data_IF_526330133193
#
_entry.id   IF_526330133193
#
_cell.length_a   1.000
_cell.length_b   1.000
_cell.length_c   1.000
_cell.angle_alpha   90.00
_cell.angle_beta   90.00
_cell.angle_gamma   90.00
#
_symmetry.space_group_name_H-M   'P 1'
#
loop_
_entity.id
_entity.type
_entity.pdbx_description
1 polymer ?
#
# COMPACT_ATOMS: atom_id res chain seq x y z
N UNK A 1 -1.84 -13.15 -43.13
CA UNK A 1 -2.29 -12.35 -42.74
C UNK A 1 -2.73 -12.49 -41.46
N UNK A 2 -3.13 -14.17 -41.20
CA UNK A 2 -3.45 -14.93 -40.24
C UNK A 2 -1.94 -14.47 -39.44
N UNK A 3 -0.40 -14.97 -39.30
CA UNK A 3 0.72 -14.98 -39.17
C UNK A 3 0.98 -13.22 -38.01
N UNK A 4 0.26 -12.69 -39.22
CA UNK A 4 0.46 -10.86 -38.52
C UNK A 4 -0.52 -10.96 -37.20
N UNK A 5 -2.03 -11.36 -37.34
CA UNK A 5 -3.01 -11.18 -36.50
C UNK A 5 -2.33 -12.26 -34.93
N UNK A 6 -1.41 -13.27 -35.60
CA UNK A 6 -1.09 -14.12 -34.32
C UNK A 6 -0.01 -13.68 -33.69
N UNK A 7 0.73 -12.73 -33.97
CA UNK A 7 2.20 -12.10 -33.94
C UNK A 7 1.48 -10.33 -32.51
N UNK A 8 0.43 -9.85 -33.68
CA UNK A 8 -0.77 -8.51 -32.90
C UNK A 8 -0.97 -9.51 -31.29
N UNK A 9 -1.88 -10.56 -31.68
CA UNK A 9 -2.46 -11.30 -30.55
C UNK A 9 -0.98 -11.54 -29.12
N UNK A 10 0.28 -12.02 -29.34
CA UNK A 10 1.09 -12.54 -28.55
C UNK A 10 1.37 -10.71 -27.78
N UNK A 11 1.09 -10.27 -28.46
CA UNK A 11 1.59 -8.54 -28.06
C UNK A 11 0.33 -8.03 -27.69
N UNK A 12 -0.48 -8.37 -26.56
CA UNK A 12 -1.58 -8.12 -25.93
C UNK A 12 -0.97 -7.45 -24.97
N UNK A 13 -0.66 -6.09 -25.39
CA UNK A 13 0.04 -5.20 -24.33
C UNK A 13 -0.66 -4.57 -23.30
N UNK A 14 -1.66 -4.99 -22.84
CA UNK A 14 -2.59 -4.76 -21.62
C UNK A 14 -1.62 -5.61 -20.55
N UNK A 15 -1.18 -6.62 -20.16
CA UNK A 15 -0.20 -7.18 -19.41
C UNK A 15 1.07 -6.58 -19.17
N UNK A 16 1.76 -6.65 -19.87
CA UNK A 16 2.73 -5.81 -20.14
C UNK A 16 3.01 -4.32 -19.37
N UNK A 17 2.40 -3.50 -19.63
CA UNK A 17 2.01 -2.38 -19.15
C UNK A 17 1.54 -2.50 -17.42
N UNK A 18 1.24 -3.56 -17.29
CA UNK A 18 0.51 -3.45 -16.25
C UNK A 18 1.58 -3.10 -14.37
N UNK A 19 2.67 -3.82 -14.65
CA UNK A 19 3.86 -3.44 -13.83
C UNK A 19 4.75 -2.19 -14.15
N UNK A 20 4.68 -1.69 -15.19
CA UNK A 20 5.44 -0.44 -15.32
C UNK A 20 4.43 0.24 -14.39
N UNK A 21 3.36 0.32 -15.10
CA UNK A 21 2.09 1.23 -14.29
C UNK A 21 1.91 1.33 -13.06
N UNK A 22 1.54 -0.26 -12.25
CA UNK A 22 2.12 -0.61 -10.69
C UNK A 22 3.14 0.13 -10.02
N UNK A 23 4.46 -0.08 -10.32
CA UNK A 23 5.48 0.82 -10.26
C UNK A 23 5.46 2.39 -10.10
N UNK A 24 4.99 2.86 -10.84
CA UNK A 24 4.64 4.28 -11.09
C UNK A 24 3.52 4.84 -9.66
N UNK A 25 2.87 3.84 -9.95
CA UNK A 25 1.39 4.28 -9.26
C UNK A 25 1.83 4.17 -7.72
N UNK A 26 2.35 2.99 -7.32
CA UNK A 26 3.61 2.92 -5.54
C UNK A 26 4.48 4.20 -5.31
N UNK A 27 4.96 4.57 -6.43
CA UNK A 27 5.88 5.88 -6.59
C UNK A 27 5.02 6.77 -5.64
N UNK A 28 4.43 7.39 -6.56
CA UNK A 28 3.23 8.32 -6.41
C UNK A 28 2.71 8.45 -4.93
N UNK A 29 2.61 7.46 -4.96
CA UNK A 29 1.81 7.35 -3.61
C UNK A 29 2.81 7.59 -2.63
N UNK A 30 3.96 6.47 -2.88
CA UNK A 30 4.86 7.16 -1.53
C UNK A 30 5.58 8.43 -1.80
N UNK A 31 6.15 9.20 -2.55
CA UNK A 31 5.74 10.64 -2.84
C UNK A 31 4.66 11.27 -1.92
N UNK A 32 3.64 11.18 -2.19
CA UNK A 32 2.46 11.94 -1.64
C UNK A 32 1.91 11.79 -0.36
N UNK A 33 2.34 10.36 0.44
CA UNK A 33 2.57 9.79 1.76
C UNK A 33 2.94 10.90 2.35
N UNK A 34 2.22 10.81 3.90
CA UNK A 34 2.88 11.62 5.47
C UNK A 34 4.26 10.86 5.14
N UNK A 35 5.34 11.54 5.49
CA UNK A 35 6.84 11.54 5.57
C UNK A 35 7.04 11.06 6.61
N UNK A 36 8.36 10.69 7.16
CA UNK A 36 8.42 10.52 8.47
C UNK A 36 8.88 11.41 8.69
N UNK A 37 8.52 11.90 10.57
CA UNK A 37 9.02 13.25 11.04
C UNK A 37 7.99 14.62 10.63
N UNK A 38 7.56 14.35 9.85
CA UNK A 38 6.48 15.35 9.50
C UNK A 38 5.94 15.73 10.92
N UNK A 39 5.35 16.59 11.20
CA UNK A 39 4.30 16.83 12.36
C UNK A 39 3.11 16.84 12.21
N UNK A 40 1.99 16.36 13.32
CA UNK A 40 0.70 16.13 12.23
C UNK A 40 -0.23 16.97 13.55
N UNK A 41 -1.52 17.50 13.05
CA UNK A 41 -2.21 17.93 14.37
C UNK A 41 -3.21 16.58 14.57
N UNK A 42 -3.41 16.59 15.54
CA UNK A 42 -4.95 15.37 16.31
C UNK A 42 -5.66 15.10 14.64
N UNK A 43 -6.48 15.90 14.09
CA UNK A 43 -7.32 16.04 13.58
C UNK A 43 -7.09 15.22 12.06
N UNK A 44 -5.94 15.50 11.73
CA UNK A 44 -5.30 15.21 10.30
C UNK A 44 -4.81 13.69 10.84
N UNK A 45 -3.94 13.58 12.05
CA UNK A 45 -4.13 12.53 12.43
C UNK A 45 -5.01 11.21 12.37
N UNK A 46 -6.32 11.87 12.65
CA UNK A 46 -7.19 10.62 12.67
C UNK A 46 -7.79 10.46 11.32
N UNK A 47 -7.96 11.20 10.73
CA UNK A 47 -8.36 11.61 8.79
C UNK A 47 -7.42 10.17 8.30
N UNK A 48 -6.01 10.20 8.60
CA UNK A 48 -5.31 9.21 8.01
C UNK A 48 -5.71 8.19 8.29
N UNK A 49 -6.32 7.45 9.59
CA UNK A 49 -6.79 6.38 10.31
C UNK A 49 -8.01 5.88 9.47
N UNK A 50 -8.79 6.93 9.24
CA UNK A 50 -10.12 6.82 9.13
C UNK A 50 -10.25 6.46 7.75
N UNK A 51 -9.32 6.86 6.90
CA UNK A 51 -9.03 6.74 5.51
C UNK A 51 -8.47 5.29 5.22
N UNK A 52 -7.69 5.17 6.10
CA UNK A 52 -6.93 3.57 6.55
C UNK A 52 -7.87 2.42 6.93
N UNK A 53 -8.91 2.77 7.63
CA UNK A 53 -9.90 1.57 8.03
C UNK A 53 -11.17 1.62 7.20
N UNK A 54 -11.24 2.54 5.95
CA UNK A 54 -11.98 2.44 4.99
C UNK A 54 -11.57 1.76 3.47
N UNK A 55 -10.23 1.83 3.23
CA UNK A 55 -9.33 0.87 2.75
C UNK A 55 -9.40 -0.54 3.31
N UNK A 56 -10.13 -1.18 3.95
CA UNK A 56 -9.59 -2.21 4.15
C UNK A 56 -8.73 -2.46 5.29
N UNK A 57 -8.04 -1.59 5.66
CA UNK A 57 -7.08 -1.54 6.79
C UNK A 57 -5.82 -2.41 6.31
N UNK A 58 -5.41 -2.08 5.15
CA UNK A 58 -4.09 -3.09 4.27
C UNK A 58 -2.82 -3.05 5.15
N UNK A 59 -2.31 -3.93 5.53
CA UNK A 59 -1.09 -3.92 6.79
C UNK A 59 0.38 -3.74 5.98
N UNK A 60 0.32 -3.56 4.66
CA UNK A 60 1.94 -3.09 3.93
C UNK A 60 1.20 -2.17 2.67
N UNK A 61 2.65 -1.51 2.71
CA UNK A 61 2.46 -0.82 1.81
C UNK A 61 2.51 -1.17 0.21
N UNK A 62 2.58 -0.41 -0.89
CA UNK A 62 2.55 -0.93 -2.49
C UNK A 62 4.00 -1.62 -2.55
N UNK A 63 4.75 -0.93 -2.03
CA UNK A 63 6.44 -1.25 -2.18
C UNK A 63 6.87 -2.77 -1.14
N UNK A 64 5.73 -2.75 -0.51
CA UNK A 64 5.97 -4.04 0.57
C UNK A 64 6.22 -4.17 2.25
N UNK A 65 6.45 -2.99 2.12
CA UNK A 65 6.48 -2.21 3.56
C UNK A 65 5.65 -2.61 4.64
N UNK A 66 5.50 -3.14 5.56
CA UNK A 66 4.63 -3.02 7.05
C UNK A 66 4.61 -1.55 7.23
N UNK A 67 2.61 -1.03 7.36
CA UNK A 67 2.55 0.10 7.78
C UNK A 67 2.20 0.08 9.12
N UNK A 68 1.46 -1.05 9.46
CA UNK A 68 0.72 -1.44 10.79
C UNK A 68 1.29 -2.50 11.42
N UNK A 69 1.08 -2.25 12.94
CA UNK A 69 0.88 -4.26 13.89
C UNK A 69 -0.32 -3.69 14.41
N UNK A 70 -0.64 -5.32 14.56
CA UNK A 70 -1.85 -5.52 15.54
C UNK A 70 -1.36 -6.42 17.03
N UNK A 71 -1.62 -5.53 18.13
CA UNK A 71 -0.94 -6.35 18.98
C UNK A 71 -2.57 -6.80 20.13
N UNK A 72 -2.12 -7.87 19.96
CA UNK A 72 -3.81 -8.35 21.05
C UNK A 72 -3.49 -7.76 22.76
N UNK A 73 -4.63 -8.08 23.29
CA UNK A 73 -4.45 -7.46 24.79
C UNK A 73 -3.50 -8.36 25.37
N UNK A 74 -3.30 -9.48 25.32
CA UNK A 74 -2.40 -10.12 26.63
C UNK A 74 -1.31 -9.67 25.98
N UNK A 75 -0.38 -9.16 24.54
CA UNK A 75 0.49 -9.28 24.06
C UNK A 75 0.97 -7.92 24.66
N UNK A 76 -0.02 -6.98 24.73
CA UNK A 76 -0.18 -5.91 25.17
C UNK A 76 0.32 -6.01 26.66
N UNK A 77 -0.36 -6.68 27.45
CA UNK A 77 0.39 -6.43 28.77
C UNK A 77 1.31 -7.27 29.30
N UNK A 78 2.26 -8.69 28.14
CA UNK A 78 3.32 -8.59 28.63
C UNK A 78 4.30 -7.77 27.92
N UNK A 79 4.02 -6.97 27.12
CA UNK A 79 5.13 -5.91 26.43
C UNK A 79 5.33 -5.24 27.18
N UNK A 80 4.09 -4.97 28.07
CA UNK A 80 3.94 -3.48 29.71
C UNK A 80 4.47 -4.46 30.69
N UNK A 81 5.02 -5.49 30.73
CA UNK A 81 5.19 -6.63 32.13
C UNK A 81 3.94 -5.92 33.09
N UNK A 82 2.64 -6.07 32.62
CA UNK A 82 1.66 -6.40 33.50
C UNK A 82 0.80 -7.59 33.58
N UNK A 83 1.68 -8.38 33.21
CA UNK A 83 0.77 -9.94 33.64
C UNK A 83 2.37 -10.84 34.19
#
# INVERSE_FOLDING_TARGET
>A
LEDIIEDLSEWNSVDSLDKPIRSVLASMACQGAVQAGRRMEQPEMKHVVDEWLREGSPMTCPHGRRISLRFGSEELHRIFRRL
#
